data_IF_616568735296
#
_entry.id   IF_616568735296
#
_cell.length_a   1.000
_cell.length_b   1.000
_cell.length_c   1.000
_cell.angle_alpha   90.00
_cell.angle_beta   90.00
_cell.angle_gamma   90.00
#
_symmetry.space_group_name_H-M   'P 1'
#
loop_
_entity.id
_entity.type
_entity.pdbx_description
1 polymer ?
#
# COMPACT_ATOMS: atom_id res chain seq x y z
N UNK A 1 -4.80 20.32 -24.38
CA UNK A 1 -5.12 20.78 -23.28
C UNK A 1 -3.69 20.38 -22.24
N UNK A 2 -3.00 21.63 -21.69
CA UNK A 2 -2.53 21.22 -20.81
C UNK A 2 -3.47 21.13 -18.98
N UNK A 3 -3.39 19.71 -18.58
CA UNK A 3 -3.67 19.51 -17.58
C UNK A 3 -3.65 20.35 -16.31
N UNK A 4 -4.25 20.81 -15.56
CA UNK A 4 -3.68 21.52 -14.51
C UNK A 4 -3.30 20.47 -13.30
N UNK A 5 -2.74 20.52 -11.98
CA UNK A 5 -2.77 20.08 -11.14
C UNK A 5 -4.42 19.61 -9.93
N UNK A 6 -4.99 20.87 -10.26
CA UNK A 6 -6.42 21.02 -9.49
C UNK A 6 -7.37 19.98 -10.63
N UNK A 7 -7.21 20.13 -11.39
CA UNK A 7 -8.05 18.93 -12.85
C UNK A 7 -8.02 17.72 -11.97
N UNK A 8 -9.37 16.90 -11.80
CA UNK A 8 -9.61 15.65 -11.91
C UNK A 8 -8.80 15.05 -13.03
N UNK A 9 -8.35 14.05 -11.88
CA UNK A 9 -7.63 12.16 -12.73
C UNK A 9 -9.00 12.20 -13.70
N UNK A 10 -8.41 12.23 -14.79
CA UNK A 10 -9.30 11.34 -16.23
C UNK A 10 -9.77 9.86 -15.76
N UNK A 11 -10.60 9.52 -14.97
CA UNK A 11 -10.94 8.09 -14.92
C UNK A 11 -12.28 7.70 -15.63
N UNK A 12 -12.76 6.49 -15.94
CA UNK A 12 -13.73 6.39 -16.68
C UNK A 12 -14.62 5.30 -15.74
N UNK A 13 -15.87 5.65 -15.68
CA UNK A 13 -16.54 4.74 -15.05
C UNK A 13 -17.76 3.58 -15.63
N UNK A 14 -17.75 3.30 -14.98
CA UNK A 14 -19.07 2.05 -15.39
C UNK A 14 -20.21 2.08 -16.45
N UNK A 15 -20.88 3.56 -15.96
CA UNK A 15 -21.18 4.53 -17.12
C UNK A 15 -21.34 4.75 -19.09
N UNK A 16 -20.03 4.43 -18.93
CA UNK A 16 -19.57 4.02 -20.47
C UNK A 16 -20.07 3.09 -21.26
N UNK A 17 -20.14 1.84 -20.61
CA UNK A 17 -21.09 0.81 -21.43
C UNK A 17 -22.43 0.89 -21.10
N UNK A 18 -23.29 -0.52 -21.78
CA UNK A 18 -24.58 -0.47 -21.84
C UNK A 18 -24.97 -1.41 -20.39
N UNK A 19 -26.12 -1.38 -19.92
CA UNK A 19 -26.80 -2.38 -18.87
C UNK A 19 -25.75 -2.37 -17.78
N UNK A 20 -24.90 -1.81 -17.50
CA UNK A 20 -24.31 -1.50 -16.30
C UNK A 20 -25.19 -1.00 -14.72
N UNK A 21 -24.58 -2.22 -14.07
CA UNK A 21 -26.06 -2.22 -12.57
C UNK A 21 -25.84 -1.00 -11.38
N UNK A 22 -24.00 -0.66 -11.44
CA UNK A 22 -23.74 0.49 -10.80
C UNK A 22 -22.70 1.47 -11.30
N UNK A 23 -22.79 2.55 -10.80
CA UNK A 23 -21.76 3.49 -11.09
C UNK A 23 -20.18 3.19 -10.47
N UNK A 24 -19.36 2.88 -11.28
CA UNK A 24 -17.50 2.28 -10.43
C UNK A 24 -16.94 2.83 -11.49
N UNK A 25 -16.02 2.96 -10.69
CA UNK A 25 -14.86 3.57 -11.64
C UNK A 25 -13.78 2.24 -11.91
N UNK A 26 -14.00 2.49 -13.55
CA UNK A 26 -12.89 1.21 -13.65
C UNK A 26 -11.40 1.46 -13.72
N UNK A 27 -11.39 0.69 -12.93
CA UNK A 27 -9.77 0.61 -12.48
C UNK A 27 -8.26 1.02 -13.09
N UNK A 28 -7.36 1.96 -12.83
CA UNK A 28 -6.56 2.28 -13.50
C UNK A 28 -5.22 1.71 -13.03
N UNK A 29 -4.55 0.38 -13.49
CA UNK A 29 -3.91 -0.77 -12.38
C UNK A 29 -2.24 -0.36 -12.91
N UNK A 30 -1.43 -0.28 -12.18
CA UNK A 30 0.16 -0.33 -11.77
C UNK A 30 0.84 -1.15 -11.25
N UNK A 31 1.49 -1.54 -11.65
CA UNK A 31 2.46 -2.59 -11.38
C UNK A 31 1.79 -3.84 -11.32
N UNK A 32 1.95 -4.62 -10.04
CA UNK A 32 1.17 -5.82 -9.74
C UNK A 32 -0.05 -5.84 -8.45
N UNK A 33 -1.13 -5.38 -8.88
CA UNK A 33 -2.02 -5.61 -8.41
C UNK A 33 -2.96 -6.34 -8.26
N UNK A 34 -3.84 -6.59 -6.79
CA UNK A 34 -5.03 -7.32 -6.76
C UNK A 34 -6.35 -6.78 -6.67
N UNK A 35 -7.22 -6.69 -7.58
CA UNK A 35 -8.08 -5.85 -7.93
C UNK A 35 -10.06 -6.30 -8.30
N UNK A 36 -11.15 -5.73 -7.72
CA UNK A 36 -12.31 -6.41 -7.97
C UNK A 36 -12.47 -5.99 -9.26
N UNK A 37 -12.66 -6.97 -9.95
CA UNK A 37 -13.24 -6.86 -11.53
C UNK A 37 -14.44 -6.62 -11.33
N UNK A 38 -15.23 -5.45 -12.67
CA UNK A 38 -16.24 -4.60 -12.79
C UNK A 38 -17.22 -5.95 -13.70
N UNK A 39 -18.30 -6.00 -13.59
CA UNK A 39 -19.26 -6.78 -14.60
C UNK A 39 -19.18 -5.54 -15.81
N UNK A 40 -19.31 -6.11 -16.96
CA UNK A 40 -18.87 -5.26 -18.28
C UNK A 40 -20.07 -6.50 -19.11
N UNK A 41 -20.98 -7.26 -19.32
CA UNK A 41 -22.09 -7.79 -19.74
C UNK A 41 -23.24 -8.15 -19.24
N UNK A 42 -23.94 -8.47 -19.82
CA UNK A 42 -25.37 -8.88 -19.71
C UNK A 42 -25.24 -10.21 -18.76
N UNK A 43 -25.32 -11.20 -19.53
CA UNK A 43 -24.66 -12.83 -18.99
C UNK A 43 -23.59 -12.72 -17.51
N UNK A 44 -23.55 -11.75 -17.26
CA UNK A 44 -22.53 -11.86 -15.63
C UNK A 44 -21.40 -12.73 -16.19
N UNK A 45 -20.72 -12.91 -17.22
CA UNK A 45 -19.60 -13.99 -17.52
C UNK A 45 -18.22 -13.14 -17.96
N UNK A 46 -18.44 -11.70 -17.98
CA UNK A 46 -17.50 -10.90 -18.63
C UNK A 46 -17.10 -9.96 -17.69
N UNK A 47 -16.31 -9.40 -17.38
CA UNK A 47 -15.63 -8.86 -16.56
C UNK A 47 -14.55 -7.64 -17.07
N UNK A 48 -14.20 -6.48 -17.03
CA UNK A 48 -13.12 -5.38 -17.13
C UNK A 48 -12.28 -5.11 -15.40
N UNK A 49 -11.33 -5.53 -15.65
CA UNK A 49 -10.09 -5.25 -14.52
C UNK A 49 -9.19 -4.13 -14.65
N UNK A 50 -9.29 -3.45 -16.09
CA UNK A 50 -8.59 -2.20 -16.36
C UNK A 50 -9.08 -1.29 -17.24
N UNK A 51 -9.24 0.05 -17.10
CA UNK A 51 -9.53 1.09 -17.68
C UNK A 51 -8.32 0.96 -19.34
N UNK A 52 -7.39 -0.05 -19.27
CA UNK A 52 -6.31 0.10 -20.46
C UNK A 52 -6.08 -1.03 -20.86
N UNK A 53 -4.99 -1.69 -21.41
CA UNK A 53 -4.24 -2.68 -21.67
C UNK A 53 -3.48 -3.49 -20.40
N UNK A 54 -3.26 -4.55 -20.14
CA UNK A 54 -2.77 -4.81 -18.90
C UNK A 54 -1.53 -6.00 -19.67
N UNK A 55 -0.77 -5.92 -19.11
CA UNK A 55 0.35 -7.03 -19.53
C UNK A 55 0.15 -8.41 -19.40
N UNK A 56 -0.77 -8.73 -18.35
CA UNK A 56 -1.05 -10.07 -17.87
C UNK A 56 -2.35 -9.89 -16.69
N UNK A 57 -3.11 -11.22 -16.41
CA UNK A 57 -3.72 -11.72 -15.05
C UNK A 57 -3.28 -12.73 -14.70
N UNK A 58 -2.37 -13.17 -13.86
CA UNK A 58 -2.24 -14.04 -13.32
C UNK A 58 -2.51 -15.11 -12.16
N UNK A 59 -3.72 -14.80 -11.56
CA UNK A 59 -4.87 -15.18 -11.22
C UNK A 59 -6.34 -14.67 -10.78
N UNK A 60 -7.41 -15.47 -10.96
CA UNK A 60 -8.58 -14.88 -10.11
C UNK A 60 -9.20 -15.94 -9.29
N UNK A 61 -10.04 -15.39 -8.38
CA UNK A 61 -10.31 -15.97 -7.17
C UNK A 61 -11.89 -15.43 -6.89
N UNK A 62 -12.59 -16.58 -6.75
CA UNK A 62 -14.21 -16.02 -6.52
C UNK A 62 -14.15 -16.73 -4.79
N UNK A 63 -14.76 -16.03 -4.31
CA UNK A 63 -14.66 -16.09 -2.73
C UNK A 63 -13.70 -16.41 -1.72
N UNK A 64 -11.99 -16.59 -2.29
CA UNK A 64 -10.96 -16.80 -2.08
C UNK A 64 -10.49 -18.22 -2.58
N UNK A 65 -11.21 -18.55 -3.57
CA UNK A 65 -10.83 -19.96 -4.29
C UNK A 65 -10.43 -19.19 -5.83
N UNK A 66 -9.61 -20.28 -6.31
CA UNK A 66 -9.28 -20.00 -7.82
C UNK A 66 -10.02 -20.45 -8.31
N UNK A 67 -10.44 -19.73 -9.73
CA UNK A 67 -11.32 -20.14 -10.56
C UNK A 67 -10.68 -20.24 -11.94
N UNK A 68 -11.24 -21.05 -12.76
CA UNK A 68 -11.01 -21.23 -14.54
C UNK A 68 -11.41 -19.78 -15.34
N UNK A 69 -9.99 -19.16 -15.81
CA UNK A 69 -10.85 -17.54 -16.98
C UNK A 69 -10.13 -17.68 -17.87
N UNK A 70 -10.17 -16.91 -18.82
CA UNK A 70 -10.11 -16.46 -19.66
C UNK A 70 -9.41 -15.09 -19.91
N UNK A 71 -8.14 -14.57 -20.20
CA UNK A 71 -8.48 -12.80 -19.98
C UNK A 71 -7.70 -12.59 -21.73
N UNK A 72 -8.35 -11.23 -21.78
CA UNK A 72 -7.48 -10.80 -23.15
C UNK A 72 -7.63 -9.11 -22.75
N UNK A 73 -7.14 -8.48 -23.74
CA UNK A 73 -6.86 -7.02 -24.06
C UNK A 73 -7.73 -6.76 -25.16
N UNK A 74 -8.61 -6.24 -25.24
CA UNK A 74 -9.60 -5.45 -26.53
C UNK A 74 -10.12 -3.90 -26.32
N UNK A 75 -11.19 -3.61 -27.41
CA UNK A 75 -11.44 -2.61 -27.41
C UNK A 75 -13.03 -2.62 -26.41
N UNK A 76 -13.65 -1.90 -25.58
CA UNK A 76 -15.14 -1.92 -25.26
C UNK A 76 -16.08 -0.71 -26.26
N UNK A 77 -17.46 -1.42 -25.81
CA UNK A 77 -18.39 -0.32 -26.67
C UNK A 77 -18.22 0.83 -27.09
N UNK A 78 -17.06 1.49 -26.34
CA UNK A 78 -17.13 3.57 -26.97
C UNK A 78 -15.92 3.61 -27.99
N UNK A 79 -15.11 1.74 -27.89
CA UNK A 79 -13.66 1.39 -28.73
C UNK A 79 -12.46 2.42 -28.01
N UNK A 80 -12.49 2.08 -26.51
CA UNK A 80 -11.54 2.27 -25.56
C UNK A 80 -10.78 1.18 -24.99
N UNK A 81 -9.28 0.79 -25.31
CA UNK A 81 -8.55 -0.48 -24.76
C UNK A 81 -8.79 -0.19 -23.57
N UNK A 82 -9.68 -1.47 -22.58
CA UNK A 82 -9.68 -2.40 -21.83
C UNK A 82 -8.93 -3.51 -21.55
N UNK A 83 -8.67 -4.17 -20.49
CA UNK A 83 -8.41 -5.24 -20.09
C UNK A 83 -9.46 -6.14 -19.64
N UNK A 84 -10.09 -7.25 -20.26
CA UNK A 84 -11.12 -8.22 -19.37
C UNK A 84 -10.59 -9.63 -18.90
N UNK A 85 -11.34 -10.24 -17.99
CA UNK A 85 -11.25 -11.75 -18.04
C UNK A 85 -12.98 -12.03 -18.16
N UNK A 86 -12.75 -13.52 -18.71
CA UNK A 86 -14.27 -14.46 -18.83
C UNK A 86 -14.01 -15.66 -17.69
N UNK A 87 -15.08 -15.34 -17.38
CA UNK A 87 -15.05 -16.78 -16.39
C UNK A 87 -16.62 -17.61 -17.44
N UNK A 88 -16.31 -18.93 -16.61
CA UNK A 88 -16.99 -20.17 -17.85
C UNK A 88 -18.52 -20.30 -17.34
N UNK A 89 -19.05 -19.90 -15.72
CA UNK A 89 -20.24 -19.41 -15.85
C UNK A 89 -20.38 -18.31 -14.59
N UNK A 90 -21.56 -17.06 -14.94
CA UNK A 90 -21.93 -16.26 -14.13
C UNK A 90 -21.90 -16.72 -12.64
N UNK A 91 -20.85 -15.33 -11.46
CA UNK A 91 -20.99 -15.88 -9.83
C UNK A 91 -22.10 -15.49 -9.45
N UNK A 92 -22.33 -16.34 -8.32
CA UNK A 92 -23.13 -16.33 -7.82
C UNK A 92 -23.87 -14.63 -7.76
N UNK A 93 -24.93 -14.40 -6.62
CA UNK A 93 -25.17 -13.13 -6.44
C UNK A 93 -24.43 -12.75 -5.25
N UNK A 94 -23.32 -11.77 -5.35
CA UNK A 94 -22.59 -11.47 -3.27
C UNK A 94 -21.52 -12.28 -3.77
N UNK A 95 -20.89 -13.05 -4.41
CA UNK A 95 -19.61 -13.80 -4.54
C UNK A 95 -18.59 -12.79 -4.83
N UNK A 96 -17.62 -12.87 -3.88
CA UNK A 96 -16.50 -11.81 -3.72
C UNK A 96 -15.18 -12.02 -5.31
N UNK A 97 -15.48 -11.45 -6.32
CA UNK A 97 -14.11 -11.57 -7.63
C UNK A 97 -13.28 -11.18 -7.51
N UNK A 98 -11.99 -11.01 -7.46
CA UNK A 98 -10.47 -10.50 -6.90
C UNK A 98 -9.56 -11.41 -8.39
N UNK A 99 -9.09 -10.25 -8.90
CA UNK A 99 -8.34 -10.84 -10.10
C UNK A 99 -6.47 -10.16 -9.76
N UNK A 100 -5.35 -11.06 -9.87
CA UNK A 100 -4.36 -10.47 -10.23
C UNK A 100 -3.66 -9.77 -11.18
N UNK A 101 -3.38 -8.80 -11.09
CA UNK A 101 -3.33 -8.21 -12.30
C UNK A 101 -1.84 -7.35 -12.29
N UNK A 102 -1.17 -7.62 -13.50
CA UNK A 102 -0.01 -6.75 -14.01
C UNK A 102 -0.24 -5.20 -15.26
N UNK A 103 -0.39 -4.58 -14.33
CA UNK A 103 -1.11 -3.31 -15.04
C UNK A 103 0.34 -2.53 -15.63
N UNK A 104 0.29 -1.31 -16.17
CA UNK A 104 1.15 -0.05 -16.37
C UNK A 104 2.61 -0.33 -15.46
N UNK A 105 3.72 0.41 -15.96
CA UNK A 105 5.18 0.44 -15.07
C UNK A 105 4.88 0.64 -13.68
N UNK A 106 5.30 0.37 -12.71
CA UNK A 106 5.01 -0.12 -11.29
C UNK A 106 6.06 1.34 -10.80
N UNK A 107 6.97 2.20 -11.64
CA UNK A 107 7.96 3.26 -11.32
C UNK A 107 7.19 4.13 -11.13
N UNK A 108 7.34 4.65 -9.62
CA UNK A 108 6.54 6.13 -9.10
C UNK A 108 7.09 7.38 -10.17
N UNK A 109 8.27 7.27 -10.82
CA UNK A 109 8.12 7.76 -12.20
C UNK A 109 7.09 8.12 -13.15
N UNK A 110 7.20 6.86 -13.64
CA UNK A 110 6.41 6.49 -14.52
C UNK A 110 5.04 6.94 -14.53
N UNK A 111 4.64 6.19 -13.01
CA UNK A 111 3.03 6.33 -12.99
C UNK A 111 2.55 7.96 -12.54
N UNK A 112 3.77 8.40 -11.86
CA UNK A 112 3.43 10.29 -12.35
C UNK A 112 3.63 10.89 -13.49
N UNK A 113 4.24 10.40 -14.55
CA UNK A 113 4.26 10.96 -15.96
C UNK A 113 2.84 9.98 -16.32
N UNK A 114 2.48 9.27 -16.32
CA UNK A 114 1.00 9.09 -16.79
C UNK A 114 0.04 9.80 -16.20
N UNK A 115 0.31 10.55 -14.94
CA UNK A 115 -1.03 10.91 -14.16
C UNK A 115 -1.07 12.15 -14.71
N UNK A 116 0.57 12.93 -14.91
CA UNK A 116 0.26 13.97 -15.14
C UNK A 116 2.03 14.20 -15.91
N UNK A 117 1.82 14.08 -17.19
CA UNK A 117 3.19 14.33 -18.09
C UNK A 117 3.94 15.17 -18.75
N UNK A 118 5.39 14.54 -18.10
CA UNK A 118 6.19 15.70 -17.89
C UNK A 118 7.48 15.38 -18.38
N UNK A 119 8.79 15.98 -18.53
CA UNK A 119 9.94 15.54 -18.63
C UNK A 119 11.02 15.66 -18.31
N UNK A 120 10.75 16.39 -17.45
CA UNK A 120 11.63 16.45 -15.86
C UNK A 120 12.03 15.63 -15.36
N UNK A 121 11.04 14.31 -14.69
CA UNK A 121 11.10 13.16 -14.04
C UNK A 121 11.74 11.99 -14.02
N UNK A 122 13.13 12.14 -15.22
CA UNK A 122 14.48 11.15 -15.73
C UNK A 122 14.90 10.53 -14.29
N UNK A 123 15.59 11.59 -13.48
CA UNK A 123 16.92 11.44 -12.15
C UNK A 123 15.82 10.91 -11.43
N UNK A 124 14.86 11.36 -11.19
CA UNK A 124 13.74 10.01 -10.46
C UNK A 124 13.37 9.02 -10.74
N UNK A 125 12.97 8.68 -11.90
CA UNK A 125 13.14 7.73 -12.33
C UNK A 125 14.19 6.41 -12.26
N UNK A 126 15.52 7.19 -12.42
CA UNK A 126 17.04 6.24 -12.29
C UNK A 126 17.28 6.46 -10.59
N UNK A 127 16.31 7.20 -10.18
CA UNK A 127 16.69 6.95 -8.53
C UNK A 127 16.06 5.72 -7.98
N UNK A 128 14.49 5.85 -8.67
CA UNK A 128 13.44 4.32 -8.61
C UNK A 128 13.88 2.87 -8.49
N UNK A 129 14.62 3.11 -9.89
CA UNK A 129 15.26 1.65 -10.28
C UNK A 129 16.60 1.50 -9.51
N UNK A 130 17.26 2.69 -8.80
CA UNK A 130 18.71 1.84 -8.42
C UNK A 130 18.04 1.41 -6.84
N UNK A 131 17.47 2.25 -6.61
CA UNK A 131 16.86 1.51 -5.52
C UNK A 131 15.65 0.23 -4.96
N UNK A 132 15.06 0.25 -6.17
CA UNK A 132 14.21 -1.05 -6.59
C UNK A 132 12.96 -0.58 -6.22
N UNK A 133 12.69 0.53 -6.30
CA UNK A 133 11.24 1.23 -6.08
C UNK A 133 10.35 1.46 -6.87
N UNK A 134 9.41 0.37 -6.37
CA UNK A 134 8.50 -0.78 -7.14
C UNK A 134 7.07 -0.25 -6.60
N UNK A 135 5.92 -0.09 -7.01
CA UNK A 135 4.15 0.42 -7.17
C UNK A 135 4.32 -0.27 -7.37
N UNK A 136 2.33 -0.95 -6.71
CA UNK A 136 1.73 -1.98 -7.56
C UNK A 136 0.41 -1.72 -6.69
N UNK A 137 -0.54 -0.97 -7.27
CA UNK A 137 -1.86 -0.56 -7.09
C UNK A 137 -3.10 0.01 -7.89
N UNK A 138 -4.14 -0.17 -7.65
CA UNK A 138 -5.42 0.64 -8.43
C UNK A 138 -5.86 2.20 -8.00
N UNK A 139 -5.84 2.80 -9.01
CA UNK A 139 -6.40 4.17 -8.80
C UNK A 139 -7.97 3.88 -9.20
N UNK A 140 -8.85 3.52 -8.77
CA UNK A 140 -10.17 3.29 -8.65
C UNK A 140 -11.04 4.41 -7.80
N UNK A 141 -10.73 5.65 -7.86
CA UNK A 141 -11.11 6.63 -6.80
C UNK A 141 -11.03 8.35 -7.40
N UNK A 142 -12.03 9.13 -7.55
CA UNK A 142 -12.19 10.43 -7.82
C UNK A 142 -11.19 11.33 -7.11
N UNK A 143 -10.14 11.89 -7.39
CA UNK A 143 -9.34 12.36 -6.84
C UNK A 143 -8.68 13.85 -8.19
N UNK A 144 -8.36 14.62 -7.22
CA UNK A 144 -6.68 16.09 -8.36
C UNK A 144 -6.19 15.21 -8.24
N UNK A 145 -4.97 15.56 -9.70
CA UNK A 145 -3.90 15.46 -9.97
C UNK A 145 -2.89 15.50 -8.68
N UNK A 146 -3.22 16.25 -8.32
CA UNK A 146 -2.42 17.09 -7.01
C UNK A 146 -2.77 15.73 -6.24
N UNK A 147 -3.74 15.61 -5.70
CA UNK A 147 -3.62 14.52 -4.64
C UNK A 147 -3.47 12.56 -5.34
N UNK A 148 -3.76 12.68 -6.28
CA UNK A 148 -2.64 11.21 -7.15
C UNK A 148 -1.46 11.37 -6.60
N UNK A 149 -0.54 12.65 -7.15
CA UNK A 149 0.99 12.65 -7.62
C UNK A 149 1.08 12.62 -5.59
N UNK A 150 0.65 13.16 -4.93
CA UNK A 150 0.99 13.62 -3.84
C UNK A 150 0.48 11.93 -3.38
N UNK A 151 -0.38 10.89 -3.65
CA UNK A 151 -0.18 9.55 -3.11
C UNK A 151 0.65 9.18 -3.98
N UNK A 152 0.74 9.03 -5.06
CA UNK A 152 2.15 7.87 -5.33
C UNK A 152 3.65 8.22 -4.82
N UNK A 153 3.49 9.22 -4.14
CA UNK A 153 5.41 9.87 -4.09
C UNK A 153 5.30 9.67 -2.08
N UNK A 154 4.11 9.94 -1.90
CA UNK A 154 4.35 9.34 -0.24
C UNK A 154 4.26 7.71 -0.24
N UNK A 155 4.11 6.94 -0.85
CA UNK A 155 4.59 5.98 -0.80
C UNK A 155 5.72 5.30 -0.92
N UNK A 156 6.76 6.41 -1.78
CA UNK A 156 7.94 5.95 -1.17
C UNK A 156 8.55 6.66 -0.66
N UNK A 157 8.33 7.22 0.12
CA UNK A 157 8.57 8.75 0.56
C UNK A 157 9.56 9.39 0.35
N UNK A 158 8.71 10.05 -0.93
CA UNK A 158 9.47 11.37 -2.14
C UNK A 158 8.46 11.98 -1.54
N UNK A 159 8.89 13.65 -1.79
CA UNK A 159 8.42 15.06 -1.94
C UNK A 159 8.22 15.28 -3.17
N UNK A 160 7.44 16.49 -3.62
CA UNK A 160 7.33 17.15 -4.54
C UNK A 160 7.20 18.69 -4.44
N UNK A 161 7.25 19.50 -5.55
CA UNK A 161 6.71 20.85 -5.77
C UNK A 161 7.16 21.22 -7.37
N UNK A 162 5.40 21.57 -8.16
CA UNK A 162 5.21 22.09 -9.10
C UNK A 162 6.63 22.38 -10.05
N UNK A 163 7.70 23.85 -8.99
CA UNK A 163 8.89 24.31 -9.17
C UNK A 163 10.20 23.55 -8.87
N UNK A 164 10.01 22.26 -8.18
CA UNK A 164 11.14 21.30 -7.94
C UNK A 164 11.92 20.87 -9.45
N UNK A 165 13.19 21.32 -9.59
CA UNK A 165 14.27 20.72 -10.39
C UNK A 165 14.06 18.97 -10.35
N UNK A 166 13.62 18.71 -11.20
CA UNK A 166 13.08 17.01 -11.45
C UNK A 166 12.04 16.73 -11.03
N UNK A 167 11.17 17.55 -10.21
CA UNK A 167 9.40 17.84 -9.65
C UNK A 167 9.70 16.83 -8.69
N UNK A 168 9.60 15.81 -8.49
CA UNK A 168 9.92 14.92 -7.57
C UNK A 168 11.63 14.43 -6.94
N UNK A 169 11.55 14.28 -5.48
CA UNK A 169 12.75 13.43 -4.79
C UNK A 169 12.74 13.36 -3.81
N UNK A 170 13.58 12.05 -3.46
CA UNK A 170 13.26 11.30 -1.90
C UNK A 170 13.50 12.23 -0.50
N UNK A 171 12.98 11.89 0.29
CA UNK A 171 13.09 12.65 1.59
C UNK A 171 12.80 12.04 2.71
N UNK A 172 13.55 11.87 3.77
CA UNK A 172 14.88 13.21 3.73
C UNK A 172 16.10 12.93 2.31
N UNK A 173 16.06 14.37 2.41
CA UNK A 173 17.26 14.38 0.94
C UNK A 173 18.58 13.67 1.46
N UNK A 174 19.56 13.07 0.70
CA UNK A 174 20.80 12.68 1.57
C UNK A 174 21.08 13.60 2.03
N UNK A 175 21.99 13.10 2.81
CA UNK A 175 22.97 13.44 3.76
C UNK A 175 24.18 14.26 2.81
N UNK A 176 24.88 13.47 1.81
CA UNK A 176 25.75 14.29 1.12
C UNK A 176 25.02 14.92 -0.75
N UNK A 177 23.77 14.99 -0.06
CA UNK A 177 23.17 16.47 -1.58
C UNK A 177 23.60 17.65 -1.46
N UNK A 178 23.26 18.19 -2.49
CA UNK A 178 23.85 19.24 -2.56
C UNK A 178 22.94 20.49 -1.55
N UNK A 179 24.15 21.13 -1.26
CA UNK A 179 23.22 22.55 -0.24
C UNK A 179 23.24 23.33 -1.64
N UNK A 180 22.19 24.00 -1.47
CA UNK A 180 20.95 24.50 -2.24
C UNK A 180 21.33 26.39 -2.54
N UNK A 181 20.69 26.95 -0.95
CA UNK A 181 21.28 28.27 -0.77
C UNK A 181 22.31 28.12 0.42
N UNK A 182 23.28 29.30 1.07
CA UNK A 182 24.06 29.48 2.01
C UNK A 182 23.46 31.21 2.34
N UNK A 183 22.85 30.75 4.16
CA UNK A 183 22.77 32.15 4.61
C UNK A 183 22.93 32.21 5.93
N UNK A 184 23.85 33.32 5.83
CA UNK A 184 24.65 34.28 6.91
C UNK A 184 23.73 35.03 7.75
N UNK A 185 24.23 35.50 8.76
CA UNK A 185 23.30 36.37 9.63
C UNK A 185 22.69 37.33 9.04
N UNK A 186 23.63 38.16 8.02
CA UNK A 186 22.96 39.21 7.20
C UNK A 186 22.14 38.95 6.37
N UNK A 187 21.82 37.73 6.21
CA UNK A 187 20.80 36.73 4.72
C UNK A 187 19.02 36.66 5.75
N UNK A 188 19.27 36.52 7.12
CA UNK A 188 18.39 36.24 7.68
C UNK A 188 17.36 37.75 8.18
N UNK A 189 15.98 37.90 7.68
CA UNK A 189 15.53 39.09 8.33
C UNK A 189 13.90 38.42 9.38
N UNK A 190 13.26 39.15 10.05
CA UNK A 190 12.11 38.58 10.69
C UNK A 190 12.18 37.44 10.79
N UNK A 191 13.46 36.49 11.18
CA UNK A 191 13.29 35.05 11.58
C UNK A 191 12.84 34.65 13.14
N UNK A 192 12.44 33.40 13.05
CA UNK A 192 11.80 33.01 14.36
C UNK A 192 12.11 31.24 14.02
N UNK A 193 12.82 30.90 15.64
CA UNK A 193 12.99 29.39 15.83
C UNK A 193 12.07 28.81 16.61
N UNK A 194 11.33 27.87 16.14
CA UNK A 194 10.84 27.04 17.41
C UNK A 194 11.25 25.47 16.94
N UNK A 195 10.74 24.58 18.43
CA UNK A 195 11.04 22.99 18.20
C UNK A 195 9.59 22.36 19.51
N UNK A 196 9.22 21.43 18.87
CA UNK A 196 7.93 21.23 19.44
C UNK A 196 8.08 19.68 19.32
N UNK A 197 7.60 18.89 20.57
CA UNK A 197 7.70 17.77 20.80
C UNK A 197 6.26 17.42 19.76
N UNK A 198 5.24 18.15 19.64
CA UNK A 198 3.84 17.61 18.94
C UNK A 198 3.87 16.27 18.12
N UNK A 199 4.60 16.39 17.17
CA UNK A 199 5.22 16.26 15.95
C UNK A 199 6.45 14.83 15.83
N UNK A 200 6.59 14.42 17.04
CA UNK A 200 7.97 13.34 17.47
C UNK A 200 7.16 12.15 17.53
N UNK A 201 7.37 11.38 16.36
CA UNK A 201 7.22 9.46 16.39
C UNK A 201 8.46 9.16 16.79
N UNK A 202 8.39 8.42 17.70
CA UNK A 202 9.25 7.35 18.36
C UNK A 202 8.45 5.97 18.04
N UNK A 203 7.51 5.27 17.56
CA UNK A 203 6.55 3.82 17.17
C UNK A 203 6.44 4.25 15.75
N UNK A 204 6.11 3.57 14.74
CA UNK A 204 5.42 3.58 13.65
C UNK A 204 4.97 2.23 13.40
N UNK A 205 3.43 1.91 13.27
CA UNK A 205 2.81 0.90 12.98
C UNK A 205 2.46 1.39 11.01
N UNK A 206 3.04 0.06 10.98
CA UNK A 206 2.95 0.19 8.64
C UNK A 206 2.08 -0.55 8.10
N UNK A 207 1.38 -0.52 7.22
CA UNK A 207 0.23 -1.10 6.67
C UNK A 207 0.37 -1.39 4.87
N UNK A 208 1.21 -2.22 4.65
CA UNK A 208 1.03 -2.34 3.31
C UNK A 208 0.52 -3.77 2.55
N UNK A 209 0.88 -3.65 0.89
CA UNK A 209 0.27 -5.00 0.62
C UNK A 209 -1.61 -4.80 0.12
N UNK A 210 -1.91 -3.86 0.30
CA UNK A 210 -3.36 -3.78 -0.16
C UNK A 210 -3.77 -4.60 -0.78
N UNK A 211 -4.82 -5.59 -0.72
CA UNK A 211 -5.70 -5.95 -1.34
C UNK A 211 -6.76 -5.11 -1.89
N UNK A 212 -6.80 -4.40 -2.89
CA UNK A 212 -7.80 -3.26 -3.60
C UNK A 212 -9.03 -4.20 -3.95
N UNK A 213 -9.32 -5.11 -3.90
CA UNK A 213 -10.50 -6.08 -4.20
C UNK A 213 -11.31 -5.83 -2.99
N UNK A 214 -10.27 -6.06 -1.96
CA UNK A 214 -11.37 -6.32 -0.58
C UNK A 214 -10.75 -4.60 0.16
N UNK A 215 -10.21 -3.85 -0.29
CA UNK A 215 -10.20 -2.55 0.60
C UNK A 215 -9.35 -2.79 1.90
N UNK A 216 -8.24 -3.12 2.02
CA UNK A 216 -7.73 -4.01 3.24
C UNK A 216 -6.53 -4.32 3.14
N UNK A 217 -5.20 -3.83 4.14
CA UNK A 217 -3.62 -4.30 4.25
C UNK A 217 -3.74 -5.77 4.44
N UNK A 218 -2.77 -6.15 3.39
CA UNK A 218 -2.72 -7.89 3.61
C UNK A 218 -1.36 -8.21 4.88
N UNK A 219 -0.20 -7.24 4.79
CA UNK A 219 0.64 -6.92 5.83
C UNK A 219 0.78 -5.82 6.35
N UNK A 220 1.42 -5.84 7.62
CA UNK A 220 2.01 -4.93 8.75
C UNK A 220 3.09 -5.48 9.36
N UNK A 221 4.25 -4.67 10.06
CA UNK A 221 5.00 -4.24 10.31
C UNK A 221 4.70 -3.01 11.41
N UNK A 222 5.50 -2.79 12.74
CA UNK A 222 5.82 -2.03 13.94
C UNK A 222 7.51 -1.90 13.77
N UNK A 223 7.79 -0.45 13.35
CA UNK A 223 8.71 -0.08 13.63
C UNK A 223 9.37 0.70 14.98
N UNK A 224 10.12 0.89 16.08
CA UNK A 224 10.90 1.46 16.86
C UNK A 224 12.15 2.24 16.78
N UNK A 225 12.12 3.30 17.46
CA UNK A 225 13.22 3.94 17.69
C UNK A 225 13.96 4.02 19.00
N UNK A 226 14.47 2.95 19.29
CA UNK A 226 14.46 2.40 21.26
C UNK A 226 15.32 3.74 22.07
N UNK A 227 16.16 4.51 21.15
CA UNK A 227 16.98 5.18 21.77
C UNK A 227 15.63 6.27 22.10
N UNK A 228 14.69 7.17 20.98
CA UNK A 228 14.09 8.09 21.34
C UNK A 228 12.84 7.71 21.97
N UNK A 229 12.26 6.40 21.85
CA UNK A 229 11.54 5.72 22.85
C UNK A 229 12.08 6.06 24.30
N UNK A 230 13.40 5.47 25.14
CA UNK A 230 13.79 5.89 26.12
C UNK A 230 14.04 7.32 26.26
N UNK A 231 14.12 8.24 25.61
CA UNK A 231 14.32 9.70 25.93
C UNK A 231 12.95 10.25 25.94
N UNK A 232 12.38 10.36 24.89
CA UNK A 232 10.95 10.97 25.06
C UNK A 232 9.62 10.15 25.43
N UNK A 233 9.80 8.92 25.51
CA UNK A 233 8.47 7.90 25.55
C UNK A 233 7.65 7.37 24.26
N UNK A 234 7.23 6.31 24.15
CA UNK A 234 6.58 5.82 23.01
C UNK A 234 5.22 6.78 22.22
N UNK A 235 5.42 6.95 21.34
CA UNK A 235 4.86 7.91 20.63
C UNK A 235 4.43 7.24 19.25
N UNK A 236 3.11 6.54 19.52
CA UNK A 236 2.66 5.68 18.34
C UNK A 236 2.30 6.91 16.62
N UNK A 237 2.38 6.37 16.19
CA UNK A 237 1.84 6.07 14.17
C UNK A 237 1.71 5.58 13.62
N UNK A 238 1.03 5.87 12.64
CA UNK A 238 0.65 4.83 11.65
C UNK A 238 1.21 5.79 10.45
N UNK A 239 1.46 5.02 9.37
CA UNK A 239 1.95 5.16 8.30
C UNK A 239 1.45 3.63 6.96
N UNK A 240 0.26 4.24 6.46
CA UNK A 240 -0.25 3.10 4.95
C UNK A 240 0.58 3.66 4.06
N UNK A 241 1.16 2.53 3.60
CA UNK A 241 1.85 2.05 2.22
C UNK A 241 1.10 1.12 1.18
N UNK A 242 -0.11 1.55 0.89
CA UNK A 242 -0.91 0.43 0.15
C UNK A 242 -0.60 0.10 -1.07
N UNK A 243 0.39 0.57 -1.68
CA UNK A 243 0.86 0.25 -3.15
C UNK A 243 2.43 -0.39 -3.19
N UNK A 244 2.52 -0.61 -1.85
CA UNK A 244 4.11 -0.87 -1.81
C UNK A 244 3.61 -2.53 -1.23
N UNK A 245 4.10 -3.00 -2.34
CA UNK A 245 4.15 -5.11 -2.16
C UNK A 245 5.05 -5.77 -1.28
N UNK A 246 6.19 -5.01 -0.80
CA UNK A 246 7.39 -6.02 -0.46
C UNK A 246 8.10 -5.25 1.06
N UNK A 247 7.85 -5.97 1.41
CA UNK A 247 8.18 -5.88 3.24
C UNK A 247 10.05 -5.38 3.00
N UNK A 248 10.88 -5.09 2.35
CA UNK A 248 11.76 -4.82 2.57
C UNK A 248 11.76 -3.17 1.88
N UNK A 249 10.64 -2.68 0.63
CA UNK A 249 10.83 -1.38 0.83
C UNK A 249 9.99 -0.84 1.87
N UNK A 250 8.80 -1.28 1.96
CA UNK A 250 8.13 -0.91 3.43
C UNK A 250 9.08 -0.56 4.39
N UNK A 251 9.71 -1.25 4.76
CA UNK A 251 10.80 -1.28 6.01
C UNK A 251 11.85 0.10 6.01
N UNK A 252 12.19 -0.05 4.26
CA UNK A 252 13.06 1.11 4.22
C UNK A 252 12.42 2.56 4.20
N UNK A 253 11.48 3.04 3.65
CA UNK A 253 11.12 3.72 3.39
C UNK A 253 10.25 4.40 5.23
N UNK A 254 9.79 2.97 5.86
CA UNK A 254 9.25 3.90 7.03
C UNK A 254 10.44 3.92 8.00
N UNK A 255 11.76 3.48 7.83
CA UNK A 255 12.70 3.85 8.80
C UNK A 255 13.25 5.00 8.48
N UNK A 256 13.60 5.41 6.95
CA UNK A 256 13.91 7.20 6.33
C UNK A 256 12.79 8.00 7.27
N UNK A 257 11.54 7.17 7.45
CA UNK A 257 10.63 8.45 7.94
C UNK A 257 10.55 8.45 9.10
N UNK A 258 10.91 7.41 9.87
CA UNK A 258 10.76 7.50 11.67
C UNK A 258 12.49 7.85 11.78
N UNK A 259 13.28 8.08 11.35
CA UNK A 259 14.75 8.21 11.27
C UNK A 259 14.65 9.69 11.49
N UNK A 260 13.80 10.73 10.86
CA UNK A 260 13.27 11.69 10.78
C UNK A 260 12.87 12.38 11.73
N UNK A 261 11.85 11.42 11.99
CA UNK A 261 10.58 11.74 13.30
C UNK A 261 10.57 11.30 14.45
N UNK A 262 11.66 10.80 14.52
CA UNK A 262 12.17 10.24 16.18
C UNK A 262 13.02 11.38 16.58
N UNK A 263 13.36 12.42 16.33
CA UNK A 263 14.19 13.52 16.75
C UNK A 263 13.49 15.02 17.34
N UNK A 264 13.39 15.40 17.82
CA UNK A 264 12.82 16.82 18.12
C UNK A 264 13.06 17.72 16.70
N UNK A 265 12.40 18.16 15.82
CA UNK A 265 12.64 19.08 14.32
C UNK A 265 12.56 20.66 14.82
N UNK A 266 13.73 21.33 14.74
CA UNK A 266 13.59 22.65 14.82
C UNK A 266 12.66 23.13 13.51
N UNK A 267 12.15 24.01 13.54
CA UNK A 267 11.44 24.62 12.20
C UNK A 267 11.83 26.07 12.50
N UNK A 268 12.64 26.83 11.64
CA UNK A 268 13.11 27.87 11.33
C UNK A 268 12.37 28.56 10.04
N UNK A 269 11.58 29.66 10.57
CA UNK A 269 11.14 30.69 9.67
C UNK A 269 11.95 32.27 9.46
N UNK A 270 12.07 32.53 7.92
CA UNK A 270 12.60 33.85 7.88
C UNK A 270 12.65 34.41 6.83
N UNK A 271 13.01 35.94 7.14
CA UNK A 271 12.86 36.60 5.42
C UNK A 271 13.69 36.49 4.49
N UNK A 272 14.33 36.25 3.39
CA UNK A 272 15.51 36.87 2.06
C UNK A 272 15.42 37.28 1.50
N UNK A 273 15.98 37.69 0.85
CA UNK A 273 16.21 38.44 -0.38
C UNK A 273 16.15 37.71 -1.65
N UNK A 274 15.54 38.36 -2.95
CA UNK A 274 14.61 37.85 -4.13
C UNK A 274 15.39 37.33 -4.84
N UNK A 275 16.70 37.25 -4.47
CA UNK A 275 17.98 36.27 -5.31
C UNK A 275 17.38 34.70 -4.90
N UNK A 276 16.59 34.60 -3.78
CA UNK A 276 16.44 32.98 -3.41
C UNK A 276 14.98 32.77 -3.72
N UNK A 277 14.22 33.16 -4.26
CA UNK A 277 12.94 33.15 -5.41
C UNK A 277 12.60 31.74 -5.75
N UNK A 278 14.07 31.19 -6.73
CA UNK A 278 13.88 30.07 -7.54
C UNK A 278 14.27 28.63 -6.16
N UNK A 279 14.45 28.73 -5.03
CA UNK A 279 14.69 27.34 -3.81
C UNK A 279 12.98 26.73 -3.96
N UNK A 280 12.92 25.56 -3.42
CA UNK A 280 12.27 25.01 -3.61
C UNK A 280 12.44 23.48 -2.37
N UNK A 281 11.46 23.86 -2.17
CA UNK A 281 10.77 23.01 -1.05
C UNK A 281 11.95 21.42 -1.01
N UNK A 282 12.42 20.54 -0.09
CA UNK A 282 12.73 19.63 0.08
C UNK A 282 14.57 19.55 -0.09
N UNK A 283 15.33 20.86 -0.43
CA UNK A 283 16.68 20.93 -0.80
C UNK A 283 16.87 21.46 0.52
N UNK A 284 18.53 20.87 0.59
CA UNK A 284 19.37 21.50 2.02
C UNK A 284 19.47 22.57 1.46
N UNK A 285 19.11 23.32 2.54
CA UNK A 285 20.10 24.69 3.40
C UNK A 285 20.82 24.58 4.09
N UNK A 286 21.84 25.62 4.27
CA UNK A 286 22.88 26.10 5.05
C UNK A 286 22.42 27.45 5.90
N UNK A 287 22.56 27.00 6.93
CA UNK A 287 21.84 28.57 8.03
C UNK A 287 22.87 28.66 8.85
N UNK A 288 23.52 30.13 8.66
CA UNK A 288 24.69 29.98 9.78
C UNK A 288 23.92 31.25 10.86
N UNK A 289 23.43 31.18 11.76
CA UNK A 289 23.30 32.29 12.69
C UNK A 289 23.61 31.73 14.05
N UNK A 290 24.40 32.77 14.85
CA UNK A 290 24.75 32.55 16.01
C UNK A 290 23.89 32.59 17.34
N UNK A 291 22.28 32.69 16.87
CA UNK A 291 21.41 32.57 17.73
C UNK A 291 20.46 31.70 17.85
N UNK A 292 20.81 30.81 16.18
CA UNK A 292 20.24 29.86 15.98
C UNK A 292 20.73 28.32 17.09
N UNK A 293 19.74 26.84 17.43
CA UNK A 293 20.20 26.23 18.62
C UNK A 293 20.72 25.38 17.59
N UNK A 294 21.27 24.72 16.69
CA UNK A 294 21.88 23.76 16.21
C UNK A 294 23.09 23.84 15.58
N UNK A 295 24.39 23.92 16.22
CA UNK A 295 25.66 24.54 16.52
C UNK A 295 25.73 23.49 15.71
N UNK A 296 26.49 23.68 14.51
CA UNK A 296 27.75 22.58 13.61
C UNK A 296 27.18 22.12 12.35
N UNK A 297 26.64 21.67 11.62
CA UNK A 297 26.03 21.38 10.43
C UNK A 297 25.64 22.51 9.77
N UNK A 298 24.52 23.26 10.37
CA UNK A 298 24.02 24.33 9.96
C UNK A 298 22.87 23.99 8.70
N UNK A 299 22.91 22.34 8.56
CA UNK A 299 21.83 22.13 7.38
C UNK A 299 20.50 22.24 7.61
N UNK A 300 19.42 22.72 7.08
CA UNK A 300 17.98 22.70 7.40
C UNK A 300 17.31 22.57 5.66
N UNK A 301 16.45 21.45 5.78
CA UNK A 301 15.36 21.07 4.39
C UNK A 301 14.66 22.09 4.72
N UNK A 302 14.08 22.60 3.30
CA UNK A 302 13.20 23.52 2.82
C UNK A 302 12.01 22.85 2.98
N UNK A 303 11.10 23.14 3.91
CA UNK A 303 9.65 22.67 3.45
C UNK A 303 8.63 23.35 3.21
N UNK A 304 8.52 25.11 2.67
CA UNK A 304 7.72 25.69 2.16
C UNK A 304 8.52 26.70 1.51
N UNK A 305 8.44 27.61 0.65
CA UNK A 305 8.61 28.74 0.40
C UNK A 305 7.71 29.48 -0.13
N UNK A 306 7.08 30.96 0.44
CA UNK A 306 6.93 32.00 -0.33
C UNK A 306 7.51 32.75 -1.25
N UNK A 307 7.28 32.39 -2.27
CA UNK A 307 8.51 34.03 -3.35
C UNK A 307 8.22 35.29 -3.23
N UNK A 308 6.96 35.32 -2.30
CA UNK A 308 6.51 37.37 -1.97
C UNK A 308 6.52 38.10 -3.24
N UNK A 309 6.01 37.42 -4.15
CA UNK A 309 5.34 38.29 -5.15
C UNK A 309 5.04 39.92 -5.06
N UNK A 310 5.77 40.77 -5.37
CA UNK A 310 5.56 41.82 -4.82
C UNK A 310 5.80 42.54 -3.60
N UNK A 311 6.48 41.79 -2.72
CA UNK A 311 6.89 42.64 -1.50
C UNK A 311 8.13 42.53 -1.43
N UNK A 312 9.09 42.18 -2.25
CA UNK A 312 10.74 42.89 -2.51
C UNK A 312 11.77 41.46 -1.32
N UNK A 313 11.22 40.33 -1.20
CA UNK A 313 11.87 39.32 -0.39
C UNK A 313 10.61 38.19 -0.39
N UNK A 314 11.63 37.32 -0.04
CA UNK A 314 10.55 35.78 -0.21
C UNK A 314 10.59 35.45 1.51
N UNK A 315 9.79 33.87 1.88
CA UNK A 315 9.68 33.94 2.82
C UNK A 315 10.00 32.61 3.21
N UNK A 316 10.94 31.88 3.59
CA UNK A 316 11.32 30.73 3.98
C UNK A 316 10.98 29.84 4.98
N UNK A 317 10.57 28.46 4.96
CA UNK A 317 10.41 27.73 6.19
C UNK A 317 11.27 26.20 5.96
N UNK A 318 12.53 25.80 6.90
CA UNK A 318 12.86 25.12 7.08
C UNK A 318 13.21 23.91 8.29
N UNK A 319 13.05 22.96 8.02
CA UNK A 319 13.31 21.78 9.07
C UNK A 319 14.68 21.05 9.30
N UNK A 320 14.79 21.11 10.58
CA UNK A 320 16.33 20.00 10.79
C UNK A 320 15.69 19.44 12.36
N UNK A 321 16.09 18.00 12.13
CA UNK A 321 16.10 17.08 13.38
C UNK A 321 17.16 17.67 14.20
N UNK A 322 17.19 17.67 15.74
CA UNK A 322 18.08 17.96 16.41
C UNK A 322 18.84 16.40 17.05
N UNK A 323 20.10 16.41 16.91
CA UNK A 323 20.63 15.42 17.57
C UNK A 323 20.79 14.42 16.43
N UNK A 324 21.62 13.13 17.12
CA UNK A 324 22.16 12.40 16.32
C UNK A 324 20.53 11.41 15.74
N UNK A 325 21.10 10.93 14.38
CA UNK A 325 20.27 10.04 13.42
C UNK A 325 19.63 8.70 14.60
N UNK A 326 18.45 8.62 15.00
CA UNK A 326 18.57 7.34 15.84
C UNK A 326 18.62 5.54 14.76
N UNK A 327 19.02 4.74 15.68
CA UNK A 327 18.69 3.41 14.82
C UNK A 327 17.34 3.02 14.76
N UNK A 328 16.73 2.71 14.01
CA UNK A 328 15.54 1.97 13.99
C UNK A 328 15.65 0.35 14.17
N UNK A 329 14.70 -0.09 14.76
CA UNK A 329 14.71 -1.79 14.62
C UNK A 329 12.81 -1.97 14.48
N UNK A 330 12.80 -3.04 13.87
CA UNK A 330 11.21 -4.00 13.70
C UNK A 330 11.44 -4.57 15.19
N UNK A 331 9.92 -3.67 15.48
CA UNK A 331 10.01 -4.53 16.72
C UNK A 331 8.31 -5.57 17.21
N UNK A 332 7.73 -5.63 15.28
CA UNK A 332 6.61 -6.44 15.38
C UNK A 332 6.58 -6.73 13.44
N UNK A 333 6.00 -7.80 12.90
CA UNK A 333 5.67 -8.23 12.11
C UNK A 333 4.68 -9.06 12.03
N UNK A 334 3.28 -8.64 10.85
CA UNK A 334 2.30 -9.72 11.27
C UNK A 334 1.87 -9.27 9.44
N UNK A 335 1.39 -11.08 9.25
CA UNK A 335 0.64 -11.18 7.90
C UNK A 335 -0.71 -11.35 8.22
N UNK A 336 -1.21 -11.04 7.19
CA UNK A 336 -3.02 -11.81 6.93
C UNK A 336 -2.68 -13.29 6.48
N UNK A 337 -2.72 -14.04 7.37
CA UNK A 337 -2.25 -15.47 6.96
C UNK A 337 -3.73 -15.92 6.90
N UNK A 338 -4.00 -16.23 5.14
CA UNK A 338 -5.34 -17.21 5.01
C UNK A 338 -5.17 -18.47 5.69
N UNK A 339 -6.55 -18.88 6.64
CA UNK A 339 -6.64 -20.16 7.83
C UNK A 339 -6.45 -20.90 7.12
N UNK A 340 -5.36 -22.06 7.53
CA UNK A 340 -5.00 -23.23 6.74
C UNK A 340 -6.02 -23.83 7.28
N UNK A 341 -6.72 -24.27 5.70
CA UNK A 341 -8.20 -24.99 5.49
C UNK A 341 -8.20 -26.41 6.18
N UNK A 342 -9.09 -27.17 6.71
CA UNK A 342 -8.51 -28.32 7.51
C UNK A 342 -10.00 -29.48 6.06
N UNK A 343 -9.07 -30.15 6.02
CA UNK A 343 -9.68 -31.18 4.72
C UNK A 343 -10.36 -32.33 5.93
N UNK A 344 -11.09 -33.36 4.71
CA UNK A 344 -11.19 -34.46 5.38
C UNK A 344 -11.66 -35.69 4.36
N UNK A 345 -11.65 -37.00 4.33
CA UNK A 345 -12.23 -37.44 3.21
C UNK A 345 -12.81 -39.12 4.21
N UNK A 346 -13.68 -39.39 3.39
CA UNK A 346 -14.62 -40.16 3.91
C UNK A 346 -14.63 -41.89 3.77
N UNK A 347 -14.12 -42.71 4.51
CA UNK A 347 -14.93 -44.30 3.97
C UNK A 347 -15.68 -44.79 4.37
N UNK A 348 -16.92 -45.33 4.04
CA UNK A 348 -18.20 -45.79 4.59
C UNK A 348 -17.46 -47.18 4.05
N UNK A 349 -17.70 -48.06 5.68
CA UNK A 349 -17.68 -49.51 5.42
C UNK A 349 -18.94 -49.78 6.61
N UNK A 350 -19.95 -50.21 5.25
CA UNK A 350 -21.27 -50.82 6.55
C UNK A 350 -21.45 -49.77 7.47
N UNK A 351 -22.12 -50.31 8.17
CA UNK A 351 -22.47 -49.93 9.74
C UNK A 351 -21.86 -48.31 10.36
N UNK A 352 -20.18 -48.65 9.68
CA UNK A 352 -19.14 -47.70 10.26
C UNK A 352 -18.86 -46.86 9.25
N UNK A 353 -18.41 -45.71 9.78
CA UNK A 353 -17.98 -44.85 8.98
C UNK A 353 -16.31 -44.19 9.44
N UNK A 354 -15.61 -44.34 8.53
CA UNK A 354 -14.36 -43.48 8.79
C UNK A 354 -14.03 -42.36 8.31
N UNK A 355 -13.72 -41.51 8.86
CA UNK A 355 -13.31 -39.90 8.38
C UNK A 355 -11.88 -39.95 8.60
N UNK A 356 -11.00 -39.54 7.96
CA UNK A 356 -9.61 -39.11 8.05
C UNK A 356 -9.65 -37.76 7.85
N UNK A 357 -8.65 -36.68 8.80
CA UNK A 357 -8.61 -35.33 8.59
C UNK A 357 -7.33 -34.85 8.41
N UNK A 358 -7.25 -34.06 7.54
CA UNK A 358 -5.83 -33.58 6.53
C UNK A 358 -6.05 -32.31 6.78
N UNK A 359 -5.03 -31.45 5.70
CA UNK A 359 -4.56 -29.87 5.66
C UNK A 359 -5.14 -30.13 4.35
N UNK A 360 -5.05 -29.19 3.66
CA UNK A 360 -4.84 -28.35 2.04
C UNK A 360 -3.39 -29.33 1.33
N UNK A 361 -2.76 -29.44 2.17
CA UNK A 361 -1.82 -29.98 1.41
C UNK A 361 -1.60 -32.02 1.44
N UNK A 362 -2.90 -31.85 2.49
CA UNK A 362 -2.93 -33.43 2.57
C UNK A 362 -2.27 -34.45 3.35
N UNK A 363 -1.61 -33.59 4.21
CA UNK A 363 -0.94 -33.58 5.26
C UNK A 363 -1.99 -34.48 6.63
N UNK A 364 -1.93 -35.57 7.54
CA UNK A 364 -2.61 -35.78 8.32
C UNK A 364 -2.71 -34.97 9.60
N UNK A 365 -3.72 -34.60 10.33
CA UNK A 365 -3.78 -33.66 11.08
C UNK A 365 -4.11 -34.63 12.68
N UNK A 366 -3.77 -35.42 13.01
CA UNK A 366 -3.78 -36.12 14.36
C UNK A 366 -4.25 -35.41 15.90
N UNK A 367 -5.06 -35.43 16.83
CA UNK A 367 -5.75 -34.73 17.55
C UNK A 367 -6.68 -33.88 17.53
N UNK A 368 -7.15 -33.57 16.37
CA UNK A 368 -8.11 -32.93 15.68
C UNK A 368 -9.77 -33.71 16.52
N UNK A 369 -10.68 -32.84 16.81
CA UNK A 369 -11.99 -32.88 17.51
C UNK A 369 -13.07 -33.25 16.43
N UNK A 370 -13.98 -34.01 16.74
CA UNK A 370 -14.45 -33.92 15.38
C UNK A 370 -16.17 -34.75 16.23
N UNK A 371 -17.04 -33.62 15.65
CA UNK A 371 -18.28 -33.94 16.40
C UNK A 371 -19.25 -34.38 15.57
N UNK A 372 -20.44 -34.94 15.44
CA UNK A 372 -21.68 -35.72 14.83
C UNK A 372 -22.59 -35.75 14.86
N UNK A 373 -23.61 -35.15 14.30
CA UNK A 373 -25.21 -34.56 14.91
C UNK A 373 -25.14 -33.87 16.03
N UNK A 374 -24.23 -32.94 16.36
CA UNK A 374 -23.88 -32.41 17.69
C UNK A 374 -23.33 -33.44 18.68
N UNK A 375 -22.91 -35.08 18.36
CA UNK A 375 -22.48 -35.50 19.28
C UNK A 375 -20.89 -35.21 19.25
N UNK A 376 -20.02 -35.44 20.31
CA UNK A 376 -18.13 -35.70 20.66
C UNK A 376 -18.22 -34.71 21.36
N UNK A 377 -17.16 -34.01 21.44
CA UNK A 377 -15.84 -34.25 20.52
C UNK A 377 -15.47 -36.10 20.57
N UNK A 378 -15.11 -36.52 19.37
CA UNK A 378 -14.45 -37.66 19.03
C UNK A 378 -13.04 -37.15 18.38
N UNK A 379 -12.00 -37.56 19.14
CA UNK A 379 -10.31 -36.98 18.99
C UNK A 379 -9.67 -38.35 17.89
N UNK A 380 -9.68 -37.46 17.25
CA UNK A 380 -9.00 -37.94 15.94
C UNK A 380 -7.55 -38.87 16.44
N UNK A 381 -7.07 -40.06 15.82
CA UNK A 381 -6.08 -41.07 15.96
C UNK A 381 -4.53 -40.11 16.05
N UNK A 382 -4.05 -41.16 16.22
CA UNK A 382 -2.57 -40.34 15.52
C UNK A 382 -2.24 -41.01 14.45
N UNK A 383 -3.22 -41.42 13.51
CA UNK A 383 -3.23 -41.35 11.82
C UNK A 383 -4.12 -40.67 11.04
N UNK A 384 -4.89 -39.34 11.86
CA UNK A 384 -6.04 -38.48 11.84
C UNK A 384 -7.15 -39.62 11.27
N UNK A 385 -7.32 -40.28 12.25
CA UNK A 385 -8.65 -41.30 12.26
C UNK A 385 -9.52 -41.13 13.21
N UNK A 386 -10.94 -41.11 12.70
CA UNK A 386 -12.16 -41.04 13.76
C UNK A 386 -13.18 -41.97 13.00
N UNK A 387 -13.35 -43.06 13.76
CA UNK A 387 -14.52 -43.95 13.89
C UNK A 387 -15.36 -43.91 13.73
N UNK A 388 -17.13 -43.81 13.39
CA UNK A 388 -17.85 -44.20 14.26
C UNK A 388 -19.19 -44.85 13.80
N UNK A 389 -20.53 -44.75 14.36
CA UNK A 389 -21.28 -45.48 13.66
C UNK A 389 -22.22 -44.80 12.98
N UNK A 390 -22.68 -45.04 11.58
CA UNK A 390 -23.62 -44.11 11.37
C UNK A 390 -25.10 -45.21 10.87
N UNK A 391 -25.84 -44.53 10.66
CA UNK A 391 -27.06 -44.72 10.18
C UNK A 391 -27.08 -44.46 8.49
N UNK A 392 -27.33 -45.07 7.77
CA UNK A 392 -27.63 -44.43 6.02
C UNK A 392 -28.58 -43.50 6.00
N UNK A 393 -28.09 -41.82 5.83
CA UNK A 393 -28.41 -40.79 5.55
C UNK A 393 -27.73 -39.77 5.63
N UNK A 394 -28.01 -38.41 6.03
CA UNK A 394 -27.53 -36.99 5.72
C UNK A 394 -27.16 -37.02 7.31
N UNK A 395 -25.79 -36.74 7.34
CA UNK A 395 -24.98 -36.54 8.67
C UNK A 395 -24.41 -34.76 9.16
N UNK A 396 -24.37 -34.32 9.78
CA UNK A 396 -23.59 -32.83 10.26
C UNK A 396 -22.44 -32.66 10.77
N UNK A 397 -21.16 -33.20 10.63
CA UNK A 397 -20.24 -32.73 10.76
C UNK A 397 -19.55 -31.26 11.35
N UNK A 398 -19.01 -31.30 12.19
CA UNK A 398 -18.12 -30.39 13.02
C UNK A 398 -16.78 -30.51 13.20
N UNK A 399 -15.73 -30.04 12.42
CA UNK A 399 -14.39 -30.47 12.62
C UNK A 399 -13.81 -29.55 13.24
N UNK A 400 -13.19 -29.64 14.25
CA UNK A 400 -12.12 -28.51 15.06
C UNK A 400 -10.44 -29.07 14.83
N UNK A 401 -9.09 -28.56 14.36
CA UNK A 401 -8.26 -28.78 14.67
C UNK A 401 -7.55 -27.37 15.48
N UNK A 402 -6.07 -28.02 15.89
CA UNK A 402 -5.35 -26.66 16.75
C UNK A 402 -4.81 -26.03 15.49
N UNK A 403 -5.11 -24.29 15.82
CA UNK A 403 -4.68 -23.33 14.82
C UNK A 403 -5.38 -23.25 14.17
N UNK A 404 -6.35 -24.09 13.73
CA UNK A 404 -7.18 -23.88 12.47
C UNK A 404 -8.44 -23.43 12.87
N UNK A 405 -9.16 -23.09 11.35
CA UNK A 405 -10.75 -22.63 11.17
C UNK A 405 -11.35 -23.77 11.77
N UNK A 406 -12.77 -23.95 12.38
CA UNK A 406 -13.40 -24.78 11.83
C UNK A 406 -14.33 -24.84 11.16
N UNK A 407 -14.57 -26.68 10.61
CA UNK A 407 -15.61 -26.76 9.26
C UNK A 407 -17.02 -27.25 10.20
N UNK A 408 -17.91 -26.92 9.87
CA UNK A 408 -19.31 -27.55 9.89
C UNK A 408 -19.73 -28.02 8.13
N UNK A 409 -20.07 -29.26 8.13
CA UNK A 409 -20.48 -29.82 6.90
C UNK A 409 -21.50 -30.59 6.88
N UNK A 410 -22.59 -31.15 5.65
CA UNK A 410 -23.27 -32.44 5.54
C UNK A 410 -23.10 -33.42 4.86
N UNK A 411 -22.86 -34.57 5.23
CA UNK A 411 -22.45 -35.62 4.43
C UNK A 411 -23.95 -36.59 4.42
N UNK A 412 -23.32 -37.30 3.35
CA UNK A 412 -24.18 -38.23 2.89
C UNK A 412 -23.48 -39.61 3.13
N UNK A 413 -24.16 -40.54 3.92
CA UNK A 413 -23.57 -41.89 4.17
C UNK A 413 -24.25 -42.42 3.70
#
# INVERSE_FOLDING_TARGET
MSRTLSDPVTLRDTSAWPGYDAIEIIPRVYGRARVKPLRHNETGTAFAVADHAVEAVDSVTLDGEPVAFKWWNGSDATGHACAFIALPEAPDTGARLAAEVRGLSGNPADIVADLYPRADLADFAAHCRNHGLELGGALAERMTVRAAVQFVLSQVGAVWSAGLPGFAQPFPPPDDGPIWADFGPLDLTNWSAECTLDRLVTQLSVSFDFDDAEGKARQSLTLEAPTASKTHGVRESELALPWVRDARQATATATAYLQWRARPLWRVQFSAGVQYRDLQPGGWVSIRHPRLPLSGLWLYVITDLDPGIGRGGVTVTAEAPAGIVPAVAIVGQSSAFEPITTEYSIEAGGDTATLTVTDEAGQKLPGSKVWIDGKGPVTADAAAKVRFQAKPGRHVLRIEADGRRAITTEIQL
#
